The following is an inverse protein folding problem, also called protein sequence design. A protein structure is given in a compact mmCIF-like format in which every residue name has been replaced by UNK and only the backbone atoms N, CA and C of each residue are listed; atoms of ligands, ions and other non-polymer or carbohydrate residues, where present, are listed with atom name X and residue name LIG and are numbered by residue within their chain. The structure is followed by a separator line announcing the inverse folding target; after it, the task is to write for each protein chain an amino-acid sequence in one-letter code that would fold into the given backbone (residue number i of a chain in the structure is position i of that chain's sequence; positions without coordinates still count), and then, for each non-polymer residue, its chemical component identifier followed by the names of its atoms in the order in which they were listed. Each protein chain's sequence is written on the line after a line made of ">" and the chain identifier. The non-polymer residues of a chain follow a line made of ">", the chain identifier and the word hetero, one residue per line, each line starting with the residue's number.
data_IF_728097220000
#
_entry.id   IF_728097220000
#
_cell.length_a   1.000
_cell.length_b   1.000
_cell.length_c   1.000
_cell.angle_alpha   90.00
_cell.angle_beta   90.00
_cell.angle_gamma   90.00
#
_symmetry.space_group_name_H-M   'P 1'
#
loop_
_entity.id
_entity.type
_entity.pdbx_description
1 polymer ?
#
# COMPACT_ATOMS: atom_id res chain seq x y z
N UNK A 1 24.24 28.48 -4.76
CA UNK A 1 25.42 28.06 -4.22
C UNK A 1 25.45 26.92 -3.35
N UNK A 2 24.85 27.65 -2.14
CA UNK A 2 25.30 26.18 -1.39
C UNK A 2 24.93 25.17 -1.65
N UNK A 3 23.30 24.56 -2.02
CA UNK A 3 23.40 23.32 -2.52
C UNK A 3 24.21 22.44 -2.99
N UNK A 4 24.73 23.55 -4.47
CA UNK A 4 25.79 22.42 -5.12
C UNK A 4 27.62 22.11 -4.21
N UNK A 5 27.42 23.12 -3.32
CA UNK A 5 28.33 22.71 -2.98
C UNK A 5 28.49 21.37 -1.95
N UNK A 6 27.24 21.53 -0.91
CA UNK A 6 26.81 20.34 -0.19
C UNK A 6 26.57 19.01 -0.86
N UNK A 7 26.01 19.46 -1.83
CA UNK A 7 25.82 18.12 -2.96
C UNK A 7 26.84 17.00 -3.43
N UNK A 8 27.84 18.24 -3.41
CA UNK A 8 29.18 17.74 -3.96
C UNK A 8 30.28 16.89 -3.19
N UNK A 9 29.99 17.88 -1.70
CA UNK A 9 30.45 17.02 -0.22
C UNK A 9 29.67 15.82 -0.57
N UNK A 10 28.31 15.59 -0.40
CA UNK A 10 27.39 14.08 0.32
C UNK A 10 28.07 13.11 -0.83
N UNK A 11 28.34 13.80 -2.36
CA UNK A 11 28.64 12.90 -3.71
C UNK A 11 29.94 11.70 -3.25
N UNK A 12 30.88 13.39 -2.62
CA UNK A 12 32.67 12.43 -2.45
C UNK A 12 32.40 12.10 -0.74
N UNK A 13 31.41 11.72 -0.35
CA UNK A 13 31.29 10.92 0.97
C UNK A 13 31.79 11.58 1.99
N UNK A 14 32.09 13.30 1.80
CA UNK A 14 32.56 13.83 3.10
C UNK A 14 31.58 14.11 4.48
N UNK A 15 30.47 13.99 3.73
CA UNK A 15 28.88 14.20 4.38
C UNK A 15 28.11 13.42 3.93
N UNK A 16 27.24 12.09 5.35
CA UNK A 16 26.55 11.35 4.53
C UNK A 16 25.09 12.31 4.66
N UNK A 17 24.04 11.78 3.97
CA UNK A 17 22.56 12.07 4.03
C UNK A 17 21.83 12.31 5.07
N UNK A 18 21.97 11.26 5.80
CA UNK A 18 21.48 11.14 7.22
C UNK A 18 22.12 12.32 8.26
N UNK A 19 23.31 12.22 8.36
CA UNK A 19 24.08 13.87 9.16
C UNK A 19 23.24 15.44 8.40
N UNK A 20 23.36 15.15 7.53
CA UNK A 20 22.17 16.41 6.53
C UNK A 20 21.09 16.49 6.62
N UNK A 21 19.96 15.67 7.06
CA UNK A 21 19.23 15.51 6.94
C UNK A 21 18.98 15.35 8.72
N UNK A 22 19.69 15.35 9.91
CA UNK A 22 19.89 15.74 10.81
C UNK A 22 20.25 17.10 11.76
N UNK A 23 20.76 17.31 10.59
CA UNK A 23 21.43 19.17 10.56
C UNK A 23 20.30 19.81 10.45
N UNK A 24 19.00 19.58 9.76
CA UNK A 24 18.08 20.78 9.13
C UNK A 24 16.64 19.89 9.90
N UNK A 25 16.70 19.75 10.55
CA UNK A 25 15.72 19.44 11.68
C UNK A 25 14.11 20.53 10.90
N UNK A 26 13.34 19.85 11.09
CA UNK A 26 11.27 20.41 10.84
C UNK A 26 11.70 21.67 9.94
N UNK A 27 11.93 21.76 8.97
CA UNK A 27 12.11 22.79 8.12
C UNK A 27 13.30 23.96 7.95
N UNK A 28 14.26 23.60 8.84
CA UNK A 28 15.28 24.88 8.79
C UNK A 28 16.26 24.65 7.92
N UNK A 29 16.23 26.23 7.34
CA UNK A 29 16.79 26.49 6.54
C UNK A 29 16.00 25.64 5.33
N UNK A 30 14.83 25.00 4.92
CA UNK A 30 13.56 24.98 4.11
C UNK A 30 13.44 25.85 2.53
N UNK A 31 14.16 25.49 1.19
CA UNK A 31 14.24 24.12 1.02
C UNK A 31 15.69 23.51 0.41
N UNK A 32 16.85 24.10 1.34
CA UNK A 32 17.59 23.48 1.45
C UNK A 32 18.06 22.18 1.09
N UNK A 33 17.18 21.41 1.79
CA UNK A 33 17.40 19.97 2.10
C UNK A 33 17.04 19.38 0.71
N UNK A 34 15.76 19.62 -0.35
CA UNK A 34 15.05 19.33 -1.28
C UNK A 34 16.12 19.80 -2.89
N UNK A 35 16.79 20.84 -2.67
CA UNK A 35 17.68 21.32 -3.39
C UNK A 35 19.07 20.70 -3.54
N UNK A 36 20.00 20.04 -2.71
CA UNK A 36 20.82 18.99 -2.16
C UNK A 36 20.60 18.07 -2.96
N UNK A 37 19.17 17.20 -2.68
CA UNK A 37 18.80 16.38 -3.40
C UNK A 37 18.34 16.41 -4.65
N UNK A 38 18.04 17.40 -5.22
CA UNK A 38 17.50 17.63 -7.18
C UNK A 38 19.01 17.64 -7.51
N UNK A 39 20.15 18.21 -6.57
CA UNK A 39 21.43 18.70 -7.51
C UNK A 39 22.18 17.05 -7.63
N UNK A 40 21.81 16.12 -5.89
CA UNK A 40 22.26 15.15 -6.45
C UNK A 40 22.05 13.88 -7.38
N UNK A 41 20.47 14.37 -7.60
CA UNK A 41 19.31 13.54 -8.58
C UNK A 41 20.08 13.73 -10.44
N UNK A 42 20.77 15.40 -10.29
CA UNK A 42 21.40 15.83 -11.31
C UNK A 42 22.88 15.41 -11.86
N UNK A 43 23.36 14.80 -10.43
CA UNK A 43 25.25 14.68 -10.87
C UNK A 43 25.10 13.01 -10.72
N UNK A 44 24.69 12.56 -9.50
CA UNK A 44 24.74 10.93 -9.70
C UNK A 44 23.40 10.30 -10.41
N UNK A 45 22.23 10.84 -10.76
CA UNK A 45 21.44 10.17 -11.04
C UNK A 45 20.13 9.54 -10.02
N UNK A 46 19.09 9.41 -10.58
CA UNK A 46 18.49 8.93 -9.41
C UNK A 46 18.10 7.73 -8.77
N UNK A 47 18.85 6.68 -9.52
CA UNK A 47 19.17 5.32 -8.81
C UNK A 47 20.07 5.33 -7.73
N UNK A 48 20.95 6.40 -7.58
CA UNK A 48 21.93 6.29 -6.65
C UNK A 48 21.37 7.42 -5.63
N UNK A 49 20.75 8.27 -5.86
CA UNK A 49 19.95 9.16 -4.71
C UNK A 49 18.98 8.08 -3.86
N UNK A 50 17.75 7.06 -4.20
CA UNK A 50 16.93 6.38 -4.10
C UNK A 50 17.62 5.40 -3.08
N UNK A 51 19.01 4.62 -3.42
CA UNK A 51 19.44 3.80 -3.08
C UNK A 51 20.32 4.56 -1.98
N UNK A 52 20.59 5.72 -1.60
CA UNK A 52 21.43 6.41 -1.04
C UNK A 52 20.43 7.09 0.11
N UNK A 53 19.11 7.18 0.11
CA UNK A 53 18.17 7.76 1.22
C UNK A 53 17.82 6.52 1.70
N UNK A 54 17.72 4.96 1.03
CA UNK A 54 17.17 4.10 1.76
C UNK A 54 18.16 3.90 2.83
N UNK A 55 19.63 3.60 2.18
CA UNK A 55 20.85 3.56 2.95
C UNK A 55 20.77 4.26 4.38
N UNK A 56 20.61 5.51 4.00
CA UNK A 56 20.56 6.55 5.45
C UNK A 56 19.41 6.49 6.12
N UNK A 57 18.09 5.50 6.08
CA UNK A 57 16.78 5.76 6.68
C UNK A 57 16.37 7.01 6.64
N UNK A 58 16.58 8.33 5.76
CA UNK A 58 16.36 9.53 6.25
C UNK A 58 14.73 9.42 5.99
N UNK A 59 14.15 9.97 7.03
CA UNK A 59 12.46 10.06 7.07
C UNK A 59 12.52 11.83 6.23
N UNK A 60 11.81 11.45 5.00
CA UNK A 60 11.57 12.96 4.41
C UNK A 60 10.81 13.66 5.02
N UNK A 61 10.01 13.46 5.73
CA UNK A 61 8.85 14.15 6.46
C UNK A 61 9.49 15.08 7.66
N UNK A 62 10.25 14.46 8.47
CA UNK A 62 11.07 15.29 9.33
C UNK A 62 11.89 16.19 9.22
N UNK A 63 12.35 16.54 7.90
CA UNK A 63 13.40 17.42 7.57
C UNK A 63 12.30 18.49 6.88
N UNK A 64 10.93 18.38 6.32
CA UNK A 64 9.78 19.38 6.44
C UNK A 64 8.94 20.13 7.15
N UNK A 65 8.95 21.62 6.76
CA UNK A 65 8.10 22.24 7.51
C UNK A 65 6.61 21.70 7.86
N UNK A 66 5.98 21.96 8.96
CA UNK A 66 4.91 21.21 9.58
C UNK A 66 3.63 21.50 8.21
N UNK A 67 3.74 22.39 7.81
CA UNK A 67 2.73 23.20 6.83
C UNK A 67 3.04 22.34 5.52
N UNK A 68 3.98 21.42 5.21
CA UNK A 68 4.45 20.39 4.41
C UNK A 68 4.22 19.14 4.86
N UNK A 69 4.08 18.75 5.90
CA UNK A 69 4.01 17.27 6.50
C UNK A 69 2.88 16.35 6.05
N UNK A 70 3.09 15.22 5.45
CA UNK A 70 1.92 14.30 5.31
C UNK A 70 1.69 13.74 3.70
N UNK A 71 1.62 13.04 3.31
CA UNK A 71 1.94 12.24 2.29
C UNK A 71 1.19 12.99 0.64
N UNK A 72 0.17 13.65 0.67
CA UNK A 72 -0.15 14.34 -0.02
C UNK A 72 0.36 15.64 -0.74
N UNK A 73 1.03 16.41 0.68
CA UNK A 73 1.63 17.62 0.67
C UNK A 73 3.09 17.21 0.29
N UNK A 74 3.69 16.43 1.09
CA UNK A 74 5.26 15.55 0.45
C UNK A 74 5.20 15.32 -1.17
N UNK A 75 4.32 14.70 -1.97
CA UNK A 75 3.91 14.77 -2.59
C UNK A 75 3.85 15.83 -3.74
N UNK A 76 3.22 16.55 -3.83
CA UNK A 76 3.27 17.93 -4.50
C UNK A 76 4.55 18.62 -4.29
N UNK A 77 5.21 18.78 -2.84
CA UNK A 77 6.48 18.73 -2.72
C UNK A 77 7.72 18.76 -3.51
N UNK A 78 7.66 17.61 -3.76
CA UNK A 78 8.74 16.67 -4.66
C UNK A 78 8.27 16.73 -5.91
N UNK A 79 7.01 16.72 -6.01
CA UNK A 79 6.68 16.44 -7.89
C UNK A 79 7.31 17.90 -8.62
N UNK A 80 6.76 18.78 -7.37
CA UNK A 80 7.26 20.60 -8.18
C UNK A 80 8.53 20.68 -8.46
N UNK A 81 9.46 19.84 -7.98
CA UNK A 81 10.72 20.12 -7.63
C UNK A 81 11.55 18.52 -8.70
N UNK A 82 10.81 17.92 -9.48
CA UNK A 82 11.68 16.73 -9.88
C UNK A 82 11.52 15.84 -9.09
N UNK A 83 11.63 15.74 -7.75
CA UNK A 83 11.78 14.74 -7.25
C UNK A 83 10.79 13.97 -6.51
N UNK A 84 9.76 13.82 -7.31
CA UNK A 84 8.68 12.89 -7.27
C UNK A 84 9.32 11.35 -7.02
N UNK A 85 10.21 11.28 -7.80
CA UNK A 85 10.82 9.55 -7.91
C UNK A 85 11.30 9.03 -6.48
N UNK A 86 11.39 10.14 -5.78
CA UNK A 86 11.51 9.38 -4.27
C UNK A 86 10.45 9.38 -3.69
N UNK A 87 9.20 9.73 -3.72
CA UNK A 87 8.11 8.91 -3.12
C UNK A 87 7.86 7.45 -3.65
N UNK A 88 7.09 6.80 -2.95
CA UNK A 88 7.02 5.08 -3.42
C UNK A 88 6.08 5.79 -4.76
N UNK A 89 6.56 6.47 -5.79
CA UNK A 89 5.56 6.69 -6.82
C UNK A 89 4.69 5.70 -7.39
N UNK A 90 4.65 4.53 -6.99
CA UNK A 90 4.03 3.30 -7.66
C UNK A 90 2.48 3.80 -6.88
N UNK A 91 2.23 4.14 -6.13
CA UNK A 91 0.60 4.21 -5.80
C UNK A 91 -0.09 5.19 -6.60
N UNK A 92 0.70 6.03 -7.23
CA UNK A 92 0.37 7.39 -7.67
C UNK A 92 0.10 6.87 -9.38
N UNK A 93 1.11 6.47 -9.74
CA UNK A 93 1.10 5.60 -11.33
C UNK A 93 0.96 5.12 -11.43
N UNK A 94 0.22 4.00 -10.36
CA UNK A 94 -0.48 2.84 -10.73
C UNK A 94 -1.82 3.06 -10.36
N UNK A 95 -2.27 3.92 -9.66
CA UNK A 95 -3.72 4.84 -9.87
C UNK A 95 -4.09 5.25 -11.69
N UNK A 96 -3.28 6.35 -11.14
CA UNK A 96 -2.79 6.94 -12.79
C UNK A 96 -3.14 5.81 -13.99
N UNK A 97 -2.40 4.38 -13.57
CA UNK A 97 -2.71 3.34 -15.11
C UNK A 97 -3.98 2.73 -14.93
N UNK A 98 -4.52 2.52 -13.78
CA UNK A 98 -5.89 1.75 -13.87
C UNK A 98 -6.93 2.82 -13.68
N UNK A 99 -6.99 4.36 -13.89
CA UNK A 99 -7.87 4.79 -14.53
C UNK A 99 -7.63 5.33 -15.99
N UNK A 100 -6.81 5.17 -16.59
CA UNK A 100 -6.40 5.29 -17.92
C UNK A 100 -6.96 3.71 -19.00
N UNK A 101 -6.46 2.89 -18.03
CA UNK A 101 -6.93 1.29 -18.60
C UNK A 101 -6.93 0.13 -17.22
N UNK A 102 -8.28 0.33 -16.67
CA UNK A 102 -8.21 -0.64 -15.69
C UNK A 102 -8.44 -2.54 -16.10
N UNK A 103 -7.73 -2.59 -17.20
CA UNK A 103 -7.37 -4.34 -18.02
C UNK A 103 -6.36 -4.59 -17.10
N UNK A 104 -6.31 -5.33 -15.95
CA UNK A 104 -5.60 -6.36 -15.31
C UNK A 104 -4.56 -6.65 -16.35
N UNK A 105 -4.40 -6.55 -17.36
CA UNK A 105 -3.28 -6.92 -18.00
C UNK A 105 -2.55 -5.95 -19.04
N UNK A 106 -3.32 -5.02 -18.75
CA UNK A 106 -2.35 -3.60 -18.96
C UNK A 106 -1.49 -3.13 -17.27
N UNK A 107 -2.55 -3.02 -16.47
CA UNK A 107 -1.64 -3.38 -15.08
C UNK A 107 -0.23 -3.79 -15.08
N UNK A 108 -0.54 -5.53 -15.19
CA UNK A 108 0.54 -6.20 -15.29
C UNK A 108 1.61 -6.02 -16.13
N UNK A 109 1.16 -5.86 -17.61
CA UNK A 109 2.38 -5.24 -18.52
C UNK A 109 3.20 -4.28 -17.78
N UNK A 110 2.48 -3.12 -17.33
CA UNK A 110 2.94 -2.05 -16.87
C UNK A 110 3.78 -2.36 -15.98
N UNK A 111 3.51 -3.10 -14.88
CA UNK A 111 4.15 -3.46 -13.41
C UNK A 111 5.26 -3.95 -13.56
N UNK A 112 5.46 -4.80 -14.57
CA UNK A 112 6.88 -5.71 -14.99
C UNK A 112 7.65 -4.92 -15.73
N UNK A 113 7.29 -3.72 -16.48
CA UNK A 113 7.71 -3.04 -17.63
C UNK A 113 8.36 -1.59 -16.67
N UNK A 114 8.14 -1.06 -15.51
CA UNK A 114 8.40 0.21 -14.66
C UNK A 114 8.88 -0.33 -13.36
N UNK A 115 9.18 -1.56 -13.44
CA UNK A 115 9.67 -2.11 -11.67
C UNK A 115 10.71 -3.30 -12.02
N UNK A 116 11.64 -3.04 -11.41
CA UNK A 116 12.79 -3.72 -10.82
C UNK A 116 12.28 -4.86 -10.62
N UNK A 117 13.29 -6.40 -10.54
CA UNK A 117 12.71 -7.39 -10.09
C UNK A 117 12.90 -7.57 -8.30
N UNK A 118 13.44 -7.07 -7.83
CA UNK A 118 13.88 -6.17 -6.22
C UNK A 118 13.03 -5.40 -5.67
N UNK A 119 12.51 -4.95 -6.54
CA UNK A 119 11.17 -4.09 -6.01
C UNK A 119 9.09 -4.55 -5.85
N UNK A 120 9.75 -5.97 -7.07
CA UNK A 120 8.46 -5.96 -6.97
C UNK A 120 8.13 -7.39 -5.96
N UNK A 121 9.91 -7.83 -4.95
CA UNK A 121 9.59 -8.82 -4.06
C UNK A 121 9.74 -7.56 -2.95
N UNK A 122 9.08 -6.33 -2.67
CA UNK A 122 9.22 -6.09 -1.67
C UNK A 122 7.84 -5.99 -1.58
N UNK A 123 7.77 -6.04 0.66
CA UNK A 123 6.36 -6.25 1.14
C UNK A 123 5.19 -4.55 0.67
N UNK A 124 6.28 -3.35 0.85
CA UNK A 124 6.10 -1.87 0.61
C UNK A 124 5.20 -2.05 -1.15
N UNK A 125 5.61 -2.96 -2.09
CA UNK A 125 4.96 -3.13 -3.10
C UNK A 125 3.75 -3.74 -3.20
N UNK A 126 3.40 -4.51 -2.52
CA UNK A 126 2.48 -5.29 -2.51
C UNK A 126 1.82 -4.48 -1.89
N UNK A 127 1.90 -4.03 -0.36
CA UNK A 127 0.91 -3.24 0.01
C UNK A 127 0.61 -1.87 -0.59
N UNK A 128 1.00 -1.11 -1.58
CA UNK A 128 1.09 -0.35 -2.83
C UNK A 128 -0.35 -0.70 -3.48
N UNK A 129 -0.25 -2.15 -4.34
CA UNK A 129 -0.98 -2.75 -5.44
C UNK A 129 -2.27 -3.17 -4.63
N UNK A 130 -2.51 -3.76 -3.54
CA UNK A 130 -3.53 -4.30 -2.83
C UNK A 130 -4.54 -2.60 -2.13
N UNK A 131 -3.24 -2.01 -2.03
CA UNK A 131 -4.41 -0.58 -1.61
C UNK A 131 -5.03 -0.05 -2.62
N UNK A 132 -4.01 0.06 -3.72
CA UNK A 132 -4.28 0.52 -5.21
C UNK A 132 -5.60 -0.53 -6.06
N UNK A 133 -5.85 -1.69 -5.88
CA UNK A 133 -6.71 -2.62 -6.46
C UNK A 133 -8.07 -2.80 -5.45
N UNK A 134 -7.87 -2.43 -3.80
CA UNK A 134 -8.85 -2.30 -3.02
C UNK A 134 -9.75 -0.46 -3.03
N UNK A 135 -8.71 0.43 -3.14
CA UNK A 135 -9.59 1.65 -3.59
C UNK A 135 -10.26 1.39 -4.94
N UNK A 136 -9.81 0.76 -5.61
CA UNK A 136 -10.52 0.56 -7.36
C UNK A 136 -11.87 -0.03 -7.39
N UNK A 137 -11.74 -1.18 -6.46
CA UNK A 137 -12.56 -1.88 -6.76
C UNK A 137 -13.61 -1.53 -5.88
N UNK A 138 -13.56 -1.04 -4.85
CA UNK A 138 -14.43 -0.76 -3.56
C UNK A 138 -15.36 0.49 -4.33
N UNK A 139 -14.43 1.14 -4.76
CA UNK A 139 -14.71 2.60 -5.55
C UNK A 139 -15.82 2.21 -6.84
N UNK A 140 -15.79 1.38 -7.27
CA UNK A 140 -16.52 0.53 -8.16
C UNK A 140 -17.99 -0.05 -8.00
N UNK A 141 -18.17 -0.71 -6.65
CA UNK A 141 -18.59 -1.06 -6.20
C UNK A 141 -19.13 -0.99 -5.30
N UNK A 142 -19.13 -1.08 -3.93
CA UNK A 142 -19.77 -1.20 -2.52
C UNK A 142 -19.96 0.23 -2.09
N UNK A 143 -18.43 1.54 -2.37
CA UNK A 143 -18.34 2.31 -2.09
C UNK A 143 -18.14 3.34 -3.31
N UNK A 144 -18.80 3.61 -3.85
CA UNK A 144 -18.96 4.90 -5.22
C UNK A 144 -18.15 6.45 -4.75
N UNK A 145 -18.15 6.81 -3.63
CA UNK A 145 -17.87 7.89 -3.34
C UNK A 145 -16.20 7.82 -3.16
N UNK A 146 -15.61 6.95 -2.73
CA UNK A 146 -14.30 6.63 -2.52
C UNK A 146 -12.97 6.88 -3.74
N UNK A 147 -13.51 7.25 -4.81
CA UNK A 147 -13.35 6.96 -6.51
C UNK A 147 -12.97 8.94 -6.55
N UNK A 148 -14.17 9.56 -6.45
CA UNK A 148 -14.84 11.08 -7.15
C UNK A 148 -13.75 11.68 -6.04
N UNK A 149 -12.89 11.73 -5.02
CA UNK A 149 -12.04 12.51 -4.42
C UNK A 149 -10.91 13.35 -4.66
N UNK A 150 -10.52 12.55 -5.85
CA UNK A 150 -9.01 12.86 -6.48
C UNK A 150 -9.07 13.62 -7.12
N UNK A 151 -9.78 14.05 -7.66
CA UNK A 151 -9.96 14.98 -9.01
C UNK A 151 -10.60 16.24 -8.60
N UNK A 152 -10.75 16.93 -7.34
CA UNK A 152 -11.58 17.83 -6.98
C UNK A 152 -10.93 19.02 -6.76
N UNK A 153 -9.63 19.22 -7.31
CA UNK A 153 -8.93 20.85 -7.92
C UNK A 153 -9.60 21.29 -8.76
N UNK A 154 -10.59 21.91 -8.70
CA UNK A 154 -10.86 22.90 -9.32
C UNK A 154 -12.67 23.33 -9.60
N UNK A 155 -13.42 23.97 -8.57
CA UNK A 155 -14.61 24.29 -8.64
C UNK A 155 -15.07 24.95 -7.44
N UNK A 156 -15.09 25.88 -7.54
CA UNK A 156 -15.94 26.95 -6.04
C UNK A 156 -17.07 26.40 -6.72
N UNK A 157 -18.17 25.32 -5.97
CA UNK A 157 -19.47 25.90 -5.82
C UNK A 157 -19.93 25.10 -4.22
N UNK A 158 -20.55 25.27 -3.36
CA UNK A 158 -20.76 25.35 -2.19
C UNK A 158 -21.68 24.13 -2.02
N UNK A 159 -21.52 23.02 -1.52
CA UNK A 159 -21.34 21.42 -0.86
C UNK A 159 -20.71 21.52 0.02
N UNK A 160 -21.30 20.80 1.05
CA UNK A 160 -20.78 20.86 2.29
C UNK A 160 -20.29 19.23 2.50
N UNK A 161 -19.84 18.75 1.34
CA UNK A 161 -19.38 16.96 1.32
C UNK A 161 -17.81 17.09 1.65
N UNK A 162 -17.65 16.97 3.51
CA UNK A 162 -16.75 16.57 4.16
C UNK A 162 -16.69 15.70 4.48
N UNK A 163 -15.66 15.20 4.73
CA UNK A 163 -15.32 13.41 5.35
C UNK A 163 -16.64 12.99 6.01
N UNK A 164 -17.50 13.49 6.90
CA UNK A 164 -18.85 13.18 7.38
C UNK A 164 -20.10 12.63 6.07
N UNK A 165 -19.77 12.85 4.78
CA UNK A 165 -20.49 11.89 3.61
C UNK A 165 -19.87 10.35 3.44
N UNK A 166 -18.49 10.24 3.16
CA UNK A 166 -17.66 9.09 3.24
C UNK A 166 -17.94 8.13 4.92
N UNK A 167 -17.87 8.23 6.16
CA UNK A 167 -18.10 7.71 6.56
C UNK A 167 -19.86 7.23 7.30
N UNK A 168 -20.92 7.99 6.27
CA UNK A 168 -22.18 7.65 6.30
C UNK A 168 -22.44 6.56 5.13
N UNK A 169 -21.86 7.00 4.20
CA UNK A 169 -22.24 5.52 3.43
C UNK A 169 -20.53 4.03 3.16
N UNK A 170 -20.14 4.64 4.30
CA UNK A 170 -19.39 3.00 4.70
C UNK A 170 -20.11 2.69 5.95
N UNK A 171 -21.48 3.03 6.43
CA UNK A 171 -21.95 2.27 7.72
C UNK A 171 -22.96 1.35 6.80
N UNK A 172 -23.62 2.32 5.58
CA UNK A 172 -24.68 1.17 4.60
C UNK A 172 -23.87 -0.08 4.31
N UNK A 173 -25.08 -1.33 4.67
CA UNK A 173 -24.61 -2.80 4.02
C UNK A 173 -25.08 -2.63 2.71
N UNK A 174 -23.74 -3.03 1.90
CA UNK A 174 -23.98 -2.81 0.74
C UNK A 174 -24.52 -3.94 -0.12
N UNK A 175 -25.88 -3.64 -0.92
CA UNK A 175 -26.57 -4.72 -1.63
C UNK A 175 -26.11 -5.65 -2.31
N UNK A 176 -26.76 -6.99 -2.46
CA UNK A 176 -26.17 -8.12 -2.91
C UNK A 176 -25.92 -8.02 -4.09
N UNK A 177 -26.60 -6.85 -5.54
CA UNK A 177 -26.08 -6.51 -6.61
C UNK A 177 -24.21 -6.36 -6.60
N UNK A 178 -24.08 -5.02 -5.67
CA UNK A 178 -22.69 -4.69 -5.45
C UNK A 178 -21.82 -6.08 -4.94
N UNK A 179 -21.85 -6.43 -4.09
CA UNK A 179 -21.34 -7.49 -3.37
C UNK A 179 -20.79 -8.52 -4.65
N UNK A 180 -22.17 -9.18 -5.52
CA UNK A 180 -21.57 -9.40 -6.91
C UNK A 180 -20.92 -9.16 -7.74
N UNK A 181 -21.24 -7.90 -8.18
CA UNK A 181 -20.03 -7.05 -8.67
C UNK A 181 -18.68 -6.89 -8.15
N UNK A 182 -18.99 -6.47 -7.01
CA UNK A 182 -17.06 -6.54 -5.89
C UNK A 182 -16.28 -7.94 -6.18
N UNK A 183 -17.21 -9.09 -6.15
CA UNK A 183 -16.60 -10.43 -6.75
C UNK A 183 -15.87 -10.52 -8.10
N UNK A 184 -17.02 -10.22 -8.92
CA UNK A 184 -16.43 -10.29 -10.02
C UNK A 184 -15.59 -9.42 -10.50
N UNK A 185 -15.17 -8.07 -10.22
CA UNK A 185 -13.95 -7.26 -10.04
C UNK A 185 -12.50 -7.64 -9.55
N UNK A 186 -13.29 -8.18 -8.38
CA UNK A 186 -11.84 -8.77 -7.44
C UNK A 186 -11.33 -9.97 -8.51
N UNK A 187 -11.84 -10.98 -8.79
CA UNK A 187 -11.98 -12.16 -10.08
C UNK A 187 -11.01 -11.70 -11.18
N UNK A 188 -11.51 -10.52 -11.38
CA UNK A 188 -10.75 -10.56 -12.92
C UNK A 188 -9.26 -9.74 -12.28
N UNK A 189 -8.67 -9.39 -11.29
CA UNK A 189 -7.32 -8.96 -11.08
C UNK A 189 -6.72 -10.16 -10.20
N UNK A 190 -7.18 -11.49 -10.16
CA UNK A 190 -6.92 -12.63 -9.14
C UNK A 190 -5.52 -13.27 -10.03
N UNK A 191 -5.44 -12.91 -11.30
CA UNK A 191 -4.62 -14.02 -12.11
C UNK A 191 -3.38 -12.67 -11.53
N UNK A 192 -3.43 -11.32 -11.79
CA UNK A 192 -2.56 -10.36 -11.64
C UNK A 192 -2.22 -10.60 -10.09
N UNK A 193 -2.96 -10.76 -9.20
CA UNK A 193 -2.32 -11.31 -7.88
C UNK A 193 -1.73 -12.15 -7.70
N UNK A 194 -2.14 -13.00 -7.93
CA UNK A 194 -1.21 -14.21 -7.95
C UNK A 194 -0.04 -14.11 -8.52
N UNK A 195 -0.07 -13.77 -9.57
CA UNK A 195 1.82 -13.56 -10.07
C UNK A 195 2.40 -12.63 -9.86
N UNK A 196 2.38 -11.77 -8.78
CA UNK A 196 2.93 -11.19 -7.55
C UNK A 196 3.08 -11.50 -5.96
N UNK A 197 1.91 -12.21 -5.50
CA UNK A 197 1.92 -12.46 -4.39
C UNK A 197 2.34 -14.03 -4.37
N UNK A 198 1.52 -15.41 -5.18
CA UNK A 198 1.55 -16.78 -5.27
C UNK A 198 3.04 -17.64 -4.62
N UNK A 199 3.08 -18.30 -3.67
CA UNK A 199 4.18 -19.07 -3.54
C UNK A 199 4.97 -18.50 -2.18
N UNK A 200 4.52 -17.06 -2.17
CA UNK A 200 5.35 -15.70 -1.14
C UNK A 200 4.58 -15.63 -0.21
N UNK A 201 4.58 -16.85 1.02
CA UNK A 201 3.69 -15.71 2.24
C UNK A 201 4.04 -14.46 2.76
N UNK A 202 5.60 -14.19 2.86
CA UNK A 202 5.85 -12.65 3.45
C UNK A 202 5.43 -11.74 2.75
N UNK A 203 5.09 -11.82 1.33
CA UNK A 203 4.10 -10.80 0.30
C UNK A 203 2.47 -11.28 0.51
N UNK A 204 2.22 -12.42 0.73
CA UNK A 204 1.00 -12.18 0.70
C UNK A 204 0.09 -11.74 2.43
N UNK A 205 1.43 -11.95 3.94
CA UNK A 205 1.08 -11.24 4.77
C UNK A 205 1.11 -9.61 4.51
N UNK A 206 1.74 -9.62 3.88
CA UNK A 206 1.72 -7.81 3.36
C UNK A 206 0.71 -7.34 2.65
N UNK A 207 0.05 -8.17 2.11
CA UNK A 207 -1.48 -7.91 1.47
C UNK A 207 -2.64 -8.09 2.29
N UNK A 208 -2.64 -8.97 3.34
CA UNK A 208 -3.33 -8.52 4.19
C UNK A 208 -3.27 -7.55 5.58
N UNK A 209 -2.25 -6.86 5.76
CA UNK A 209 -1.69 -5.84 6.26
C UNK A 209 -2.09 -4.63 5.28
N UNK A 210 -2.10 -4.65 4.11
CA UNK A 210 -2.60 -3.67 3.31
C UNK A 210 -4.28 -3.64 3.05
N UNK A 211 -5.11 -4.40 3.77
CA UNK A 211 -6.23 -4.96 3.47
C UNK A 211 -6.83 -4.02 5.01
N UNK A 212 -6.03 -4.53 5.97
CA UNK A 212 -6.62 -4.18 7.50
C UNK A 212 -6.08 -2.50 7.73
N UNK A 213 -5.06 -1.78 6.87
CA UNK A 213 -4.83 -0.43 6.63
C UNK A 213 -6.04 0.23 6.18
N UNK A 214 -6.32 0.23 4.76
CA UNK A 214 -7.68 0.25 3.55
C UNK A 214 -8.13 0.18 4.89
N UNK A 215 -9.00 -0.85 5.31
CA UNK A 215 -10.16 -0.94 6.14
C UNK A 215 -10.27 -0.01 7.41
N UNK A 216 -9.19 0.13 8.13
CA UNK A 216 -9.38 0.96 9.15
C UNK A 216 -8.87 2.46 8.66
N UNK A 217 -8.36 2.95 7.16
CA UNK A 217 -8.99 4.57 7.03
C UNK A 217 -10.00 4.76 6.30
N UNK A 218 -11.37 3.65 6.39
CA UNK A 218 -12.56 3.61 6.11
C UNK A 218 -13.11 3.90 7.68
N UNK A 219 -12.81 3.44 8.49
CA UNK A 219 -13.65 3.19 9.61
C UNK A 219 -13.84 1.49 10.21
N UNK A 220 -13.22 0.90 9.63
CA UNK A 220 -14.10 -0.24 9.22
C UNK A 220 -15.46 -0.87 9.26
N UNK A 221 -15.94 -0.47 7.80
CA UNK A 221 -16.77 -0.73 7.55
C UNK A 221 -17.94 -2.41 7.90
N UNK A 222 -18.62 -2.12 8.15
CA UNK A 222 -19.34 -3.54 8.72
C UNK A 222 -19.26 -4.61 7.57
N UNK A 223 -18.02 -5.91 8.15
CA UNK A 223 -18.39 -7.11 7.64
C UNK A 223 -17.29 -6.75 6.26
N UNK A 224 -16.52 -6.08 5.91
CA UNK A 224 -16.04 -5.62 5.02
C UNK A 224 -14.67 -6.28 4.95
N UNK A 225 -14.02 -6.27 6.29
CA UNK A 225 -12.93 -7.20 6.55
C UNK A 225 -12.72 -8.36 6.26
N UNK A 226 -13.86 -9.19 6.66
CA UNK A 226 -14.25 -10.64 6.93
C UNK A 226 -14.44 -10.74 5.26
N UNK A 227 -15.07 -10.19 4.58
CA UNK A 227 -15.97 -10.42 2.89
C UNK A 227 -14.38 -10.45 2.65
N UNK A 228 -13.55 -9.58 2.75
CA UNK A 228 -12.50 -9.52 1.37
C UNK A 228 -12.03 -10.63 2.18
N UNK A 229 -11.44 -10.71 3.33
CA UNK A 229 -10.42 -12.53 3.93
C UNK A 229 -11.10 -13.43 2.97
N UNK A 230 -12.23 -13.78 2.98
CA UNK A 230 -13.35 -14.68 2.61
C UNK A 230 -12.62 -14.82 1.01
N UNK A 231 -12.87 -13.72 0.34
CA UNK A 231 -12.74 -13.57 -1.05
C UNK A 231 -10.99 -13.59 -1.06
N UNK A 232 -10.41 -13.44 -0.61
CA UNK A 232 -8.97 -13.63 -0.91
C UNK A 232 -8.31 -14.92 -0.77
N UNK A 233 -8.79 -15.83 -0.10
CA UNK A 233 -9.16 -17.20 -0.19
C UNK A 233 -9.95 -17.69 -0.42
N UNK A 234 -11.09 -17.60 -1.33
CA UNK A 234 -11.63 -17.93 -2.13
C UNK A 234 -11.33 -17.97 -3.63
N UNK A 235 -10.45 -16.81 -3.82
CA UNK A 235 -9.77 -17.19 -5.07
C UNK A 235 -8.14 -17.41 -5.04
N UNK A 236 -8.11 -18.01 -4.06
CA UNK A 236 -6.69 -18.47 -3.85
C UNK A 236 -5.34 -17.53 -3.72
N UNK A 237 -5.57 -16.56 -3.61
CA UNK A 237 -4.39 -15.13 -3.53
C UNK A 237 -3.85 -15.28 -2.46
N UNK A 238 -4.13 -15.92 -1.39
CA UNK A 238 -3.77 -15.28 -0.14
C UNK A 238 -3.88 -16.80 0.42
N UNK A 239 -2.82 -17.65 0.85
CA UNK A 239 -3.19 -19.24 1.32
C UNK A 239 -3.14 -19.03 3.31
N UNK A 240 -3.52 -20.09 3.44
CA UNK A 240 -4.39 -20.41 4.86
C UNK A 240 -2.91 -19.86 5.68
N UNK A 241 -1.74 -20.47 5.96
CA UNK A 241 -0.40 -20.01 6.66
C UNK A 241 -0.30 -18.78 6.76
N UNK A 242 -1.09 -17.76 5.83
CA UNK A 242 -0.44 -16.23 6.26
C UNK A 242 -1.71 -15.82 6.48
N UNK A 243 -2.47 -16.10 6.90
CA UNK A 243 -3.87 -15.89 7.82
C UNK A 243 -3.45 -15.86 8.84
N UNK A 244 -2.94 -17.52 8.90
CA UNK A 244 -2.83 -17.64 10.57
C UNK A 244 -1.51 -16.83 10.78
N UNK A 245 -0.60 -16.69 10.34
CA UNK A 245 0.39 -15.94 10.48
C UNK A 245 0.14 -14.42 10.67
N UNK A 246 -0.68 -13.76 10.24
CA UNK A 246 -1.28 -12.88 10.33
C UNK A 246 -1.77 -12.54 11.23
N UNK A 247 -2.81 -13.16 12.09
CA UNK A 247 -3.35 -13.45 12.88
C UNK A 247 -2.12 -13.64 14.68
N UNK A 248 -1.47 -14.36 14.58
CA UNK A 248 -0.25 -14.21 15.14
C UNK A 248 0.58 -12.85 15.48
N UNK A 249 0.69 -12.48 14.24
CA UNK A 249 1.80 -11.41 14.33
C UNK A 249 1.63 -9.84 14.70
N UNK A 250 2.59 -9.63 15.68
CA UNK A 250 2.38 -8.26 16.66
C UNK A 250 3.37 -7.34 15.60
N UNK A 251 2.93 -6.35 14.80
CA UNK A 251 3.57 -5.32 13.94
C UNK A 251 2.77 -3.70 14.05
N UNK A 252 3.97 -3.46 15.00
CA UNK A 252 3.49 -1.91 15.66
C UNK A 252 3.12 -1.09 14.22
N UNK A 253 4.02 -1.24 13.37
CA UNK A 253 3.86 -0.45 12.14
C UNK A 253 2.37 0.00 11.08
N UNK A 254 1.48 -0.78 11.60
CA UNK A 254 -0.10 -1.25 11.31
C UNK A 254 -0.92 -1.16 12.22
N UNK A 255 -1.92 0.02 11.98
CA UNK A 255 -2.66 0.61 13.14
C UNK A 255 -3.96 -0.38 12.92
N UNK A 256 -4.54 -0.36 14.32
CA UNK A 256 -5.51 -1.29 14.28
C UNK A 256 -5.74 -2.86 14.34
N UNK A 257 -4.95 -3.51 14.91
CA UNK A 257 -4.78 -4.66 14.80
C UNK A 257 -5.95 -5.31 15.62
N UNK A 258 -6.27 -5.10 16.86
CA UNK A 258 -6.91 -5.31 17.60
C UNK A 258 -8.75 -5.54 16.77
N UNK A 259 -8.70 -4.13 16.43
CA UNK A 259 -10.08 -3.92 16.05
C UNK A 259 -10.20 -5.04 14.71
N UNK A 260 -9.60 -5.09 13.96
CA UNK A 260 -9.20 -6.27 12.97
C UNK A 260 -9.52 -7.32 13.12
N UNK A 261 -8.46 -8.31 14.47
CA UNK A 261 -9.27 -9.61 14.76
C UNK A 261 -10.20 -9.55 15.29
N UNK A 262 -11.11 -8.60 15.94
CA UNK A 262 -12.75 -8.70 16.64
C UNK A 262 -13.43 -9.19 15.31
N UNK A 263 -13.18 -8.40 14.13
CA UNK A 263 -13.86 -8.89 13.01
C UNK A 263 -13.66 -10.28 12.53
N UNK A 264 -12.93 -10.86 12.45
CA UNK A 264 -12.33 -11.88 11.59
C UNK A 264 -12.11 -13.48 12.51
N UNK A 265 -11.89 -13.14 13.55
CA UNK A 265 -11.23 -13.91 14.85
C UNK A 265 -12.37 -15.29 14.80
N UNK A 266 -13.45 -15.39 14.35
CA UNK A 266 -14.54 -16.29 14.24
C UNK A 266 -13.86 -17.12 12.68
N UNK A 267 -13.72 -16.44 11.86
CA UNK A 267 -13.61 -17.16 10.57
C UNK A 267 -12.10 -17.53 10.42
N UNK A 268 -11.24 -16.82 11.56
CA UNK A 268 -9.64 -17.81 11.18
C UNK A 268 -9.90 -18.90 12.57
N UNK A 269 -10.63 -19.03 13.51
CA UNK A 269 -10.63 -20.46 14.30
C UNK A 269 -11.70 -21.42 13.27
N UNK A 270 -12.46 -20.98 12.54
CA UNK A 270 -12.82 -22.31 11.51
C UNK A 270 -11.68 -22.49 10.93
N UNK A 271 -10.98 -22.01 10.25
CA UNK A 271 -9.95 -22.07 9.47
C UNK A 271 -8.92 -23.00 9.98
N UNK A 272 -8.47 -22.23 11.24
CA UNK A 272 -7.38 -23.61 12.08
C UNK A 272 -7.74 -24.97 12.69
N UNK A 273 -9.45 -24.54 12.72
CA UNK A 273 -10.53 -26.15 13.23
C UNK A 273 -10.25 -27.04 11.82
N UNK A 274 -10.52 -26.55 10.73
CA UNK A 274 -10.42 -26.90 9.78
C UNK A 274 -9.37 -28.05 9.05
N UNK A 275 -8.27 -27.01 9.29
CA UNK A 275 -6.30 -27.36 8.96
C UNK A 275 -6.56 -28.88 10.11
N UNK A 276 -6.74 -28.83 11.10
CA UNK A 276 -6.20 -30.10 12.05
C UNK A 276 -7.19 -31.03 12.07
N UNK A 277 -8.18 -30.97 11.46
CA UNK A 277 -9.30 -32.01 10.82
C UNK A 277 -8.67 -33.13 9.51
N UNK A 278 -8.09 -31.84 8.78
CA UNK A 278 -7.46 -32.48 7.45
C UNK A 278 -6.12 -33.06 7.92
N UNK A 279 -5.16 -32.72 8.84
CA UNK A 279 -4.15 -33.53 9.18
C UNK A 279 -4.06 -34.91 9.79
N UNK A 280 -5.24 -34.79 11.19
CA UNK A 280 -5.90 -35.70 11.06
C UNK A 280 -6.11 -37.30 10.26
N UNK A 281 -7.22 -36.78 9.37
CA UNK A 281 -7.74 -37.73 8.60
C UNK A 281 -6.18 -38.27 7.68
N UNK A 282 -5.21 -37.72 7.67
CA UNK A 282 -4.08 -37.84 6.47
C UNK A 282 -3.66 -39.13 7.49
N UNK A 283 -3.48 -38.71 8.27
CA UNK A 283 -2.51 -39.92 9.55
C UNK A 283 -3.52 -40.97 9.75
N UNK A 284 -4.13 -41.08 10.17
CA UNK A 284 -5.14 -42.44 10.11
C UNK A 284 -5.46 -43.35 9.10
N UNK A 285 -4.89 -42.97 8.15
CA UNK A 285 -5.15 -43.74 6.60
C UNK A 285 -3.70 -44.65 6.42
N UNK A 286 -2.35 -44.16 7.22
CA UNK A 286 -1.28 -45.11 6.26
C UNK A 286 -0.59 -46.37 7.79
N UNK A 287 -1.98 -46.60 8.59
CA UNK A 287 -1.53 -47.90 9.49
C UNK A 287 -2.15 -49.41 9.21
N UNK A 288 -2.81 -49.57 7.78
CA UNK A 288 -3.23 -50.31 7.31
C UNK A 288 -3.17 -51.30 6.39
N UNK A 289 -2.00 -51.40 5.94
CA UNK A 289 -1.23 -53.08 5.16
C UNK A 289 0.21 -53.20 5.85
N UNK A 290 -0.07 -54.01 6.68
CA UNK A 290 1.56 -55.38 6.79
C UNK A 290 1.04 -56.36 7.71
#
# INVERSE_FOLDING_TARGET
>A
MVAGHVARGVARGLVSLSELAGALPNGQHYPLFLLVLQQLSRTQGRVWLTQGLAAAKVDLESVLPEGNRGPERLAEVLEDRGLGFLLPRLQGDMWRQLKADPSPNALYRWLRESLEPQQQAQPSFVHALVTCLLRHITGETTLPGLVTNSDATNNTDNSNNGPAVQLSAANQVPERAQLDKERELAGRFQPLLRAFLGERPSLQLAALYALQTFCHSLGFPKGMLLRWFVLLYDLEVVEEEAFLKWKEDVNDDYPAKGKALFQVNQWLTWLEEAEEEEEEEEDCSDEGDN
#
